data_IF_164174717517
#
_entry.id   IF_164174717517
#
_cell.length_a   1.000
_cell.length_b   1.000
_cell.length_c   1.000
_cell.angle_alpha   90.00
_cell.angle_beta   90.00
_cell.angle_gamma   90.00
#
_symmetry.space_group_name_H-M   'P 1'
#
loop_
_entity.id
_entity.type
_entity.pdbx_description
1 polymer ?
#
# COMPACT_ATOMS: atom_id res chain seq x y z
N UNK A 1 -23.18 -3.28 0.91
CA UNK A 1 -22.65 -2.81 1.66
C UNK A 1 -22.02 -3.72 2.46
N UNK A 2 -20.90 -1.96 3.03
CA UNK A 2 -19.78 -2.06 3.21
C UNK A 2 -19.92 -2.29 4.97
N UNK A 3 -18.80 -3.65 5.68
CA UNK A 3 -18.74 -4.40 6.78
C UNK A 3 -18.67 -2.73 7.50
N UNK A 4 -19.41 -2.39 8.20
CA UNK A 4 -19.28 -1.17 9.43
C UNK A 4 -18.33 -1.80 10.58
N UNK A 5 -17.31 -1.57 10.59
CA UNK A 5 -16.66 -1.83 11.89
C UNK A 5 -17.25 -1.12 13.15
N UNK A 6 -18.16 -1.43 13.98
CA UNK A 6 -18.21 -1.67 15.26
C UNK A 6 -19.91 -2.10 15.13
N UNK A 7 -19.64 -3.21 15.97
CA UNK A 7 -21.21 -3.73 16.49
C UNK A 7 -22.08 -4.73 15.01
N UNK A 8 -21.54 -4.51 14.38
CA UNK A 8 -22.72 -5.20 13.32
C UNK A 8 -21.97 -7.21 13.88
N UNK A 9 -23.38 -8.12 14.00
CA UNK A 9 -23.28 -9.59 13.35
C UNK A 9 -23.01 -10.53 12.33
N UNK A 10 -21.78 -9.93 12.05
CA UNK A 10 -20.80 -10.31 11.21
C UNK A 10 -20.12 -11.46 11.25
N UNK A 11 -19.87 -12.88 11.43
CA UNK A 11 -19.33 -13.53 11.81
C UNK A 11 -17.96 -14.00 10.57
N UNK A 12 -16.96 -14.96 11.28
CA UNK A 12 -15.65 -14.89 9.98
C UNK A 12 -16.84 -15.38 8.99
N UNK A 13 -17.77 -16.58 9.41
CA UNK A 13 -18.34 -17.42 7.77
C UNK A 13 -18.76 -16.40 6.92
N UNK A 14 -19.23 -15.36 7.45
CA UNK A 14 -20.18 -14.47 6.32
C UNK A 14 -18.90 -13.59 5.27
N UNK A 15 -17.52 -13.01 5.96
CA UNK A 15 -16.68 -12.74 5.33
C UNK A 15 -15.24 -13.60 4.48
N UNK A 16 -15.55 -14.79 5.27
CA UNK A 16 -14.31 -15.44 5.04
C UNK A 16 -14.53 -16.19 3.18
N UNK A 17 -13.28 -15.96 2.42
CA UNK A 17 -13.35 -16.30 1.22
C UNK A 17 -14.29 -15.62 0.30
N UNK A 18 -14.50 -14.14 0.71
CA UNK A 18 -15.83 -13.29 0.05
C UNK A 18 -14.83 -12.32 -0.74
N UNK A 19 -13.73 -11.50 -0.28
CA UNK A 19 -13.30 -10.96 -0.52
C UNK A 19 -13.02 -9.63 0.26
N UNK A 20 -14.16 -9.67 1.28
CA UNK A 20 -14.94 -8.33 2.13
C UNK A 20 -14.37 -7.68 2.79
N UNK A 21 -13.11 -8.78 3.52
CA UNK A 21 -12.14 -8.06 4.54
C UNK A 21 -11.36 -7.22 3.63
N UNK A 22 -11.11 -6.99 2.81
CA UNK A 22 -10.26 -6.08 1.66
C UNK A 22 -10.47 -5.16 1.70
N UNK A 23 -12.29 -4.49 1.71
CA UNK A 23 -13.09 -3.36 1.54
C UNK A 23 -12.91 -2.56 2.52
N UNK A 24 -12.45 -1.07 1.96
CA UNK A 24 -12.32 -0.07 3.36
C UNK A 24 -13.76 0.49 3.77
N UNK A 25 -13.94 1.31 4.43
CA UNK A 25 -15.06 1.93 5.38
C UNK A 25 -15.56 2.97 4.16
N UNK A 26 -16.92 3.13 4.19
CA UNK A 26 -17.80 3.96 3.55
C UNK A 26 -18.11 4.99 4.14
N UNK A 27 -18.24 6.15 4.26
CA UNK A 27 -18.65 7.61 4.88
C UNK A 27 -19.97 7.99 3.41
N UNK A 28 -21.23 8.54 3.80
CA UNK A 28 -22.29 9.12 3.78
C UNK A 28 -21.87 9.90 1.93
N UNK A 29 -22.58 10.12 1.09
CA UNK A 29 -21.99 10.90 0.29
C UNK A 29 -22.61 12.49 0.16
N UNK A 30 -23.04 12.77 1.34
CA UNK A 30 -23.01 14.42 2.16
C UNK A 30 -22.13 15.00 2.66
N UNK A 31 -21.12 13.85 3.08
CA UNK A 31 -19.94 14.04 4.00
C UNK A 31 -18.99 15.26 2.91
N UNK A 32 -19.45 16.42 2.48
CA UNK A 32 -18.95 17.49 2.42
C UNK A 32 -18.23 18.64 3.21
N UNK A 33 -17.95 18.00 4.66
CA UNK A 33 -17.26 18.99 5.41
C UNK A 33 -15.62 19.45 5.13
N UNK A 34 -15.11 20.12 6.25
CA UNK A 34 -14.24 21.12 6.25
C UNK A 34 -13.55 20.57 7.74
N UNK A 35 -12.28 20.38 7.84
CA UNK A 35 -12.18 20.33 9.51
C UNK A 35 -10.67 21.41 9.48
N UNK A 36 -10.95 22.21 9.83
CA UNK A 36 -9.97 24.04 9.88
C UNK A 36 -9.12 23.10 10.98
N UNK A 37 -7.29 22.88 10.80
CA UNK A 37 -6.52 22.55 11.57
C UNK A 37 -5.84 23.67 11.75
N UNK A 38 -5.15 23.88 13.58
CA UNK A 38 -4.46 25.27 14.56
C UNK A 38 -3.09 24.74 13.55
N UNK A 39 -2.22 25.81 13.40
CA UNK A 39 -0.95 25.88 13.17
C UNK A 39 0.02 25.54 14.63
N UNK A 40 0.66 24.38 15.03
CA UNK A 40 1.19 23.75 16.54
C UNK A 40 0.13 22.70 16.95
N UNK A 41 -0.93 22.48 16.19
CA UNK A 41 -1.64 21.65 17.10
C UNK A 41 -1.19 20.24 17.06
N UNK A 42 -1.73 19.52 17.15
CA UNK A 42 -0.89 17.66 17.49
C UNK A 42 -2.38 16.91 17.05
N UNK A 43 -1.97 16.58 15.36
CA UNK A 43 -3.36 15.80 14.83
C UNK A 43 -2.64 14.59 14.35
N UNK A 44 -3.34 13.42 14.50
CA UNK A 44 -2.59 12.10 14.16
C UNK A 44 -4.06 11.41 12.65
N UNK A 45 -3.58 11.05 11.46
CA UNK A 45 -4.16 10.39 11.00
C UNK A 45 -4.29 8.61 11.07
N UNK A 46 -5.74 8.31 11.29
CA UNK A 46 -5.05 7.00 12.27
C UNK A 46 -6.57 6.08 11.22
N UNK A 47 -6.96 4.28 11.36
CA UNK A 47 -7.50 4.03 10.70
C UNK A 47 -7.68 4.21 8.66
N UNK A 48 -6.31 4.85 8.59
CA UNK A 48 -6.32 4.61 7.17
C UNK A 48 -6.49 3.13 6.36
N UNK A 49 -7.36 3.07 5.33
CA UNK A 49 -7.74 1.82 4.88
C UNK A 49 -7.11 2.39 3.14
N UNK A 50 -6.32 1.55 2.46
CA UNK A 50 -6.28 1.76 0.89
C UNK A 50 -6.26 0.52 0.78
N UNK A 51 -7.73 0.02 -0.16
CA UNK A 51 -8.35 -0.79 -0.91
C UNK A 51 -7.41 -0.66 -2.57
N UNK A 52 -6.59 -1.61 -2.98
CA UNK A 52 -6.46 -1.49 -4.45
C UNK A 52 -7.71 -2.11 -5.38
N UNK A 53 -7.79 -1.50 -6.31
CA UNK A 53 -9.22 -1.66 -7.36
C UNK A 53 -8.28 -1.82 -8.48
N UNK A 54 -7.74 -0.85 -8.58
CA UNK A 54 -7.18 -1.31 -10.55
C UNK A 54 -5.50 -1.42 -9.85
N UNK A 55 -4.86 -2.52 -11.00
CA UNK A 55 -3.52 -2.16 -10.76
C UNK A 55 -2.76 -2.70 -12.21
N UNK A 56 -2.02 -1.65 -12.58
CA UNK A 56 -1.17 -1.56 -14.27
C UNK A 56 0.28 -1.80 -13.96
N UNK A 57 0.58 -3.23 -14.87
CA UNK A 57 1.92 -2.96 -15.10
C UNK A 57 2.87 -2.36 -16.29
N UNK A 58 3.80 -1.88 -16.21
CA UNK A 58 4.40 -1.10 -17.33
C UNK A 58 4.93 -1.98 -18.07
N UNK A 59 4.31 -2.20 -19.73
CA UNK A 59 5.22 -3.13 -20.24
C UNK A 59 5.88 -2.88 -21.00
N UNK A 60 6.95 -2.94 -21.92
CA UNK A 60 8.40 -2.64 -22.57
C UNK A 60 7.36 -2.59 -24.37
N UNK A 61 8.02 -1.47 -24.90
CA UNK A 61 7.26 -1.46 -26.20
C UNK A 61 7.68 -2.98 -27.30
N UNK A 62 7.07 -3.47 -27.32
CA UNK A 62 7.78 -4.73 -28.67
C UNK A 62 8.35 -4.05 -29.73
N UNK A 63 8.52 -2.91 -30.00
CA UNK A 63 8.95 -2.80 -30.87
C UNK A 63 9.16 -0.80 -30.76
N UNK A 64 10.64 -0.04 -31.71
CA UNK A 64 11.06 0.88 -31.13
C UNK A 64 10.26 2.12 -31.51
N UNK A 65 8.99 1.64 -32.17
CA UNK A 65 7.83 3.00 -32.51
C UNK A 65 6.72 2.63 -31.35
N UNK A 66 6.86 2.37 -30.00
CA UNK A 66 5.53 2.36 -29.86
C UNK A 66 6.21 2.55 -27.84
N UNK A 67 5.85 3.48 -27.36
CA UNK A 67 5.80 3.64 -26.00
C UNK A 67 5.84 2.71 -25.09
N UNK A 68 6.43 2.92 -24.17
CA UNK A 68 5.78 1.75 -22.84
C UNK A 68 4.02 2.45 -21.94
N UNK A 69 3.64 1.44 -22.42
CA UNK A 69 2.11 1.78 -21.73
C UNK A 69 1.87 1.12 -20.67
N UNK A 70 1.11 1.75 -19.70
CA UNK A 70 0.49 0.81 -18.32
C UNK A 70 -0.45 0.00 -18.87
N UNK A 71 -0.61 -1.10 -19.01
CA UNK A 71 -1.36 -2.12 -18.50
C UNK A 71 -1.93 -3.13 -17.96
N UNK A 72 -3.19 -2.94 -17.42
CA UNK A 72 -4.00 -3.65 -16.75
C UNK A 72 -3.95 -4.95 -16.48
N UNK A 73 -4.03 -4.91 -15.29
CA UNK A 73 -4.09 -6.82 -14.75
C UNK A 73 -4.47 -6.99 -13.83
N UNK A 74 -5.13 -8.16 -13.88
CA UNK A 74 -5.52 -8.92 -12.73
C UNK A 74 -5.16 -9.14 -11.47
N UNK A 75 -5.67 -8.92 -10.22
CA UNK A 75 -5.19 -9.12 -8.93
C UNK A 75 -5.49 -10.86 -8.74
N UNK A 76 -4.12 -11.17 -8.86
CA UNK A 76 -4.26 -12.61 -8.24
C UNK A 76 -4.45 -12.74 -6.57
N UNK A 77 -4.05 -11.81 -5.93
CA UNK A 77 -3.84 -12.17 -4.63
C UNK A 77 -4.94 -11.40 -3.98
N UNK A 78 -6.36 -12.67 -3.62
CA UNK A 78 -7.79 -12.21 -3.33
C UNK A 78 -8.32 -11.52 -1.99
N UNK A 79 -7.21 -12.35 -1.06
CA UNK A 79 -7.78 -12.04 0.05
C UNK A 79 -7.25 -11.04 1.66
N UNK A 80 -5.76 -10.85 0.76
CA UNK A 80 -4.71 -9.85 1.61
C UNK A 80 -4.60 -8.47 0.29
N UNK A 81 -5.16 -7.69 0.03
CA UNK A 81 -4.49 -6.76 -0.76
C UNK A 81 -4.40 -5.06 -0.32
N UNK A 82 -5.22 -5.05 0.57
CA UNK A 82 -5.57 -3.24 1.36
C UNK A 82 -4.55 -3.47 2.64
N UNK A 83 -4.33 -2.37 2.46
CA UNK A 83 -3.48 -1.37 3.92
C UNK A 83 -4.38 -1.20 4.60
N UNK A 84 -4.38 -1.62 5.73
CA UNK A 84 -5.85 -1.20 6.86
C UNK A 84 -5.17 -0.92 8.31
N UNK A 85 -5.44 0.13 9.14
CA UNK A 85 -5.35 0.65 10.25
C UNK A 85 -4.01 1.05 10.33
N UNK A 86 -3.66 1.70 8.99
CA UNK A 86 -2.16 2.68 8.92
C UNK A 86 -2.35 3.81 9.53
N UNK A 87 -1.68 4.23 10.39
CA UNK A 87 -1.60 5.60 11.10
C UNK A 87 -0.61 6.49 10.62
N UNK A 88 -0.47 7.52 11.24
CA UNK A 88 0.54 8.50 11.37
C UNK A 88 0.39 9.61 12.10
N UNK A 89 1.52 10.63 12.01
CA UNK A 89 0.86 12.32 12.44
C UNK A 89 0.85 13.46 10.92
N UNK A 90 -0.37 14.06 11.56
CA UNK A 90 -0.13 15.14 10.69
C UNK A 90 0.37 16.44 11.33
N UNK A 91 0.98 17.15 10.61
CA UNK A 91 1.18 19.07 11.43
C UNK A 91 0.92 19.65 10.45
N UNK A 92 0.71 20.64 10.89
CA UNK A 92 0.17 22.15 9.97
C UNK A 92 1.70 22.65 10.13
N UNK A 93 2.08 22.93 9.03
CA UNK A 93 2.97 23.88 8.70
C UNK A 93 2.99 24.84 7.61
N UNK A 94 4.40 25.81 7.25
CA UNK A 94 4.23 27.08 6.57
C UNK A 94 3.32 26.77 5.12
N UNK A 95 4.29 25.63 5.03
CA UNK A 95 3.53 25.22 3.35
C UNK A 95 2.37 24.62 3.01
N UNK A 96 2.22 24.23 4.06
CA UNK A 96 0.63 23.34 4.29
C UNK A 96 0.55 22.02 5.46
N UNK A 97 -0.06 20.93 4.84
CA UNK A 97 -0.12 19.90 5.74
C UNK A 97 0.95 18.72 5.19
N UNK A 98 1.59 18.29 6.57
CA UNK A 98 2.24 17.25 6.33
C UNK A 98 1.86 16.23 6.91
N UNK A 99 1.50 14.89 6.15
CA UNK A 99 1.63 13.59 7.06
C UNK A 99 3.01 12.62 6.68
N UNK A 100 3.44 12.05 8.14
CA UNK A 100 4.26 11.19 8.18
C UNK A 100 3.99 9.69 9.02
N UNK A 101 3.89 8.54 7.94
CA UNK A 101 3.11 7.61 8.87
C UNK A 101 4.25 6.87 9.25
N UNK A 102 3.31 6.11 10.54
CA UNK A 102 4.32 5.73 11.71
C UNK A 102 3.73 3.83 11.45
N UNK A 103 3.29 3.52 10.80
CA UNK A 103 2.68 2.22 11.29
C UNK A 103 1.53 1.43 10.47
N UNK A 104 1.05 0.48 11.12
CA UNK A 104 -0.17 -0.51 11.01
C UNK A 104 0.12 -1.50 10.24
N UNK A 105 -0.87 -1.95 8.88
CA UNK A 105 -1.45 -2.77 8.79
C UNK A 105 -0.30 -2.43 7.37
N UNK A 106 0.81 -1.89 6.86
CA UNK A 106 1.17 -1.08 6.03
C UNK A 106 1.73 -1.98 4.74
N UNK A 107 1.60 -2.99 4.64
CA UNK A 107 2.42 -3.96 3.27
C UNK A 107 1.57 -4.65 3.33
N UNK A 108 1.25 -5.57 1.64
CA UNK A 108 0.62 -6.55 1.65
C UNK A 108 1.54 -7.07 0.16
N UNK A 109 1.71 -7.97 0.02
CA UNK A 109 2.40 -9.08 -1.11
C UNK A 109 1.10 -9.39 -1.93
N UNK A 110 1.13 -8.68 -2.98
CA UNK A 110 0.54 -8.57 -4.51
C UNK A 110 1.27 -9.16 -5.44
N UNK A 111 0.30 -10.08 -6.51
CA UNK A 111 0.75 -10.74 -7.55
C UNK A 111 -0.10 -9.58 -8.17
N UNK A 112 -0.10 -9.28 -9.41
CA UNK A 112 -1.31 -9.23 -10.82
C UNK A 112 -0.41 -9.97 -12.15
N UNK A 113 -1.75 -10.19 -12.77
CA UNK A 113 -1.76 -11.37 -13.98
C UNK A 113 -2.01 -9.94 -14.99
N UNK A 114 -0.89 -10.16 -16.13
CA UNK A 114 -1.67 -8.51 -17.59
C UNK A 114 -1.63 -10.10 -18.40
N UNK A 115 -2.62 -9.03 -19.59
CA UNK A 115 -3.01 -10.03 -20.79
C UNK A 115 -1.64 -10.34 -21.24
N UNK A 116 -1.66 -12.04 -21.69
CA UNK A 116 -0.24 -12.47 -21.93
C UNK A 116 -0.07 -13.72 -21.38
N UNK A 117 -0.09 -13.51 -20.06
CA UNK A 117 -0.11 -14.48 -19.04
C UNK A 117 1.28 -14.44 -18.22
N UNK A 118 1.98 -13.02 -18.07
CA UNK A 118 2.58 -12.30 -17.80
C UNK A 118 2.40 -12.52 -15.75
N UNK A 119 3.29 -12.55 -15.28
CA UNK A 119 3.22 -12.18 -13.14
C UNK A 119 3.62 -11.43 -13.29
N UNK A 120 3.36 -10.30 -11.98
CA UNK A 120 4.16 -9.29 -11.76
C UNK A 120 4.11 -9.70 -9.88
N UNK A 121 4.45 -10.26 -9.47
CA UNK A 121 4.94 -9.70 -7.72
C UNK A 121 5.38 -8.59 -7.50
N UNK A 122 4.77 -7.85 -6.26
CA UNK A 122 5.49 -6.42 -5.42
C UNK A 122 4.93 -6.58 -4.04
N UNK A 123 5.32 -5.93 -3.50
CA UNK A 123 4.81 -5.51 -1.97
C UNK A 123 4.12 -3.86 -2.09
N UNK A 124 2.47 -4.30 -2.42
CA UNK A 124 2.43 -2.34 -2.02
C UNK A 124 2.43 -2.44 -0.63
N UNK A 125 2.94 -1.07 -0.57
CA UNK A 125 3.38 -0.35 0.75
C UNK A 125 2.72 1.03 1.08
N UNK A 126 2.67 1.37 2.55
CA UNK A 126 2.51 2.73 2.40
C UNK A 126 3.86 3.01 3.36
N UNK A 127 4.44 2.08 3.86
CA UNK A 127 6.18 2.36 4.53
C UNK A 127 6.77 3.89 4.43
N UNK A 128 6.79 4.09 5.59
CA UNK A 128 7.06 5.44 5.78
C UNK A 128 6.69 6.46 4.77
N UNK A 129 5.54 6.47 4.61
CA UNK A 129 4.86 7.73 3.54
C UNK A 129 5.04 9.05 4.41
N UNK A 130 6.10 9.97 3.63
CA UNK A 130 6.24 11.16 3.72
C UNK A 130 5.35 11.83 2.82
N UNK A 131 3.84 12.69 2.98
CA UNK A 131 3.26 13.51 2.21
C UNK A 131 2.65 14.45 2.71
N UNK A 132 2.96 15.39 1.59
CA UNK A 132 2.33 16.61 2.04
C UNK A 132 0.95 17.40 1.04
N UNK A 133 0.26 18.21 1.74
CA UNK A 133 -1.01 19.14 0.84
C UNK A 133 -0.71 20.37 0.84
N UNK A 134 -1.28 20.94 0.17
CA UNK A 134 -1.52 22.90 0.32
C UNK A 134 -2.61 22.69 1.50
N UNK A 135 -2.64 24.05 2.09
CA UNK A 135 -4.03 24.83 2.88
C UNK A 135 -3.52 24.62 4.67
N UNK A 136 -4.55 25.16 5.29
CA UNK A 136 -4.49 24.24 6.64
C UNK A 136 -6.01 23.77 7.21
N UNK A 137 -6.59 22.91 5.93
CA UNK A 137 -7.83 22.54 6.58
C UNK A 137 -7.65 21.21 5.69
N UNK A 138 -8.67 19.64 6.63
CA UNK A 138 -8.30 19.08 5.73
C UNK A 138 -10.02 19.07 4.68
N UNK A 139 -10.10 18.75 3.90
CA UNK A 139 -11.38 19.42 2.52
C UNK A 139 -11.77 18.00 1.67
N UNK A 140 -12.85 18.36 1.23
CA UNK A 140 -12.91 17.69 -0.43
C UNK A 140 -11.83 17.55 -1.57
N UNK A 141 -11.23 18.46 -1.15
CA UNK A 141 -10.02 19.02 -2.22
C UNK A 141 -8.54 18.88 -1.58
N UNK A 142 -8.27 18.27 -0.85
CA UNK A 142 -7.11 17.73 -0.17
C UNK A 142 -6.54 16.90 -1.07
N UNK A 143 -5.14 17.20 -1.41
CA UNK A 143 -4.12 16.20 -2.08
C UNK A 143 -3.14 16.03 -1.50
N UNK A 144 -3.23 14.79 -1.10
CA UNK A 144 -1.58 14.84 -0.18
C UNK A 144 -1.13 13.95 -1.56
N UNK A 145 0.11 14.46 -1.68
CA UNK A 145 1.65 13.99 -2.57
C UNK A 145 2.81 13.50 -1.77
N UNK A 146 3.11 12.24 -2.28
CA UNK A 146 4.57 11.96 -1.05
C UNK A 146 5.15 10.70 -2.38
N UNK A 147 6.59 10.41 -1.27
CA UNK A 147 7.07 9.38 -1.50
C UNK A 147 6.80 8.17 -0.03
N UNK A 148 7.23 6.94 -0.35
CA UNK A 148 7.22 5.99 0.22
C UNK A 148 7.93 4.46 -0.19
N UNK A 149 8.21 4.06 0.88
CA UNK A 149 9.17 2.40 0.42
C UNK A 149 8.59 1.41 0.59
N UNK A 150 9.30 0.43 -0.94
CA UNK A 150 8.53 -0.89 -1.09
C UNK A 150 9.56 -1.38 -0.70
N UNK A 151 9.08 -2.63 0.29
CA UNK A 151 10.34 -3.50 0.88
C UNK A 151 10.18 -4.59 -0.54
N UNK A 152 11.58 -5.64 -0.75
CA UNK A 152 10.98 -6.61 -1.29
C UNK A 152 10.37 -7.54 -1.08
N UNK A 153 9.42 -8.06 -2.13
CA UNK A 153 8.14 -8.98 -2.07
C UNK A 153 8.85 -10.50 -1.34
N UNK A 154 9.86 -10.64 -1.73
CA UNK A 154 10.81 -11.94 -1.25
C UNK A 154 11.57 -12.11 -0.38
N UNK A 155 12.52 -10.97 -0.13
CA UNK A 155 13.64 -10.70 0.62
C UNK A 155 13.21 -9.94 1.96
N UNK A 156 11.95 -9.73 2.25
CA UNK A 156 11.77 -9.66 3.16
C UNK A 156 11.89 -10.38 4.77
N UNK A 157 12.32 -10.12 6.04
CA UNK A 157 12.37 -10.99 6.66
C UNK A 157 11.27 -11.27 7.70
N UNK A 158 11.41 -12.52 7.50
CA UNK A 158 9.78 -12.72 7.82
C UNK A 158 9.95 -13.66 10.00
N UNK A 159 8.85 -12.52 10.60
CA UNK A 159 9.06 -12.77 12.18
C UNK A 159 8.14 -14.40 12.14
N UNK A 160 9.37 -15.38 12.50
CA UNK A 160 9.34 -16.38 12.98
C UNK A 160 8.98 -16.62 14.33
N UNK A 161 8.00 -16.42 14.83
CA UNK A 161 7.50 -16.65 16.18
C UNK A 161 8.09 -17.43 16.75
N UNK A 162 7.66 -18.90 16.29
CA UNK A 162 8.45 -20.20 16.53
C UNK A 162 9.58 -20.86 16.59
N UNK A 163 10.54 -19.52 16.20
CA UNK A 163 12.54 -19.71 16.17
C UNK A 163 12.35 -21.20 15.69
N UNK A 164 11.47 -21.71 14.28
CA UNK A 164 12.26 -22.59 13.75
C UNK A 164 13.13 -22.41 12.59
N UNK A 165 13.91 -21.60 12.15
CA UNK A 165 14.80 -21.03 11.60
C UNK A 165 16.09 -20.60 12.15
N UNK A 166 16.70 -21.66 13.07
CA UNK A 166 18.06 -21.51 13.65
C UNK A 166 18.36 -20.35 14.53
N UNK A 167 17.26 -18.88 14.43
CA UNK A 167 17.33 -18.10 15.67
C UNK A 167 16.60 -17.95 16.70
N UNK A 168 17.60 -17.63 17.79
CA UNK A 168 16.71 -17.91 19.16
C UNK A 168 15.53 -16.81 19.35
N UNK A 169 14.00 -16.94 19.29
CA UNK A 169 13.26 -15.74 19.26
C UNK A 169 12.68 -15.22 18.39
N UNK A 170 12.07 -13.81 18.29
CA UNK A 170 11.48 -13.20 17.65
C UNK A 170 12.10 -12.44 17.08
N UNK A 171 13.21 -13.10 15.80
CA UNK A 171 13.83 -12.62 14.94
C UNK A 171 13.88 -13.21 13.77
N UNK A 172 13.81 -11.76 12.90
CA UNK A 172 13.63 -12.25 11.47
C UNK A 172 14.50 -13.34 10.69
N UNK A 173 13.73 -14.30 10.00
CA UNK A 173 14.10 -15.47 9.34
C UNK A 173 14.14 -15.06 8.05
N UNK A 174 15.81 -14.90 7.70
CA UNK A 174 16.10 -14.71 6.44
C UNK A 174 15.92 -16.30 5.41
N UNK A 175 15.03 -16.32 4.30
CA UNK A 175 14.87 -17.92 3.71
C UNK A 175 16.25 -18.19 3.60
N UNK A 176 16.82 -19.30 3.64
CA UNK A 176 17.80 -20.27 3.40
C UNK A 176 17.99 -20.21 1.67
N UNK A 177 19.42 -19.68 1.33
CA UNK A 177 19.33 -19.89 0.11
C UNK A 177 20.01 -21.23 -0.48
N UNK A 178 19.28 -21.71 -1.49
CA UNK A 178 19.55 -23.07 -1.32
C UNK A 178 21.09 -22.68 -2.46
N UNK A 179 22.29 -23.22 -2.31
CA UNK A 179 23.33 -23.71 -2.42
C UNK A 179 22.79 -23.91 -3.69
N UNK A 180 23.25 -23.07 -5.05
CA UNK A 180 23.19 -23.88 -6.30
C UNK A 180 24.44 -24.64 -6.97
N UNK A 181 24.14 -25.79 -7.16
CA UNK A 181 25.63 -26.37 -7.79
C UNK A 181 26.45 -25.53 -8.86
N UNK A 182 27.13 -26.23 -9.68
CA UNK A 182 28.32 -25.31 -10.28
C UNK A 182 27.56 -25.03 -11.65
N UNK A 183 26.53 -24.75 -11.61
CA UNK A 183 25.79 -23.43 -13.11
C UNK A 183 25.70 -22.40 -12.78
N UNK A 184 26.06 -21.24 -13.79
CA UNK A 184 26.06 -19.85 -13.29
C UNK A 184 24.96 -18.91 -13.42
N UNK A 185 23.86 -19.77 -14.05
CA UNK A 185 22.27 -20.03 -14.10
C UNK A 185 21.87 -19.63 -12.53
N UNK A 186 21.66 -21.03 -12.27
CA UNK A 186 21.71 -21.33 -10.78
C UNK A 186 21.82 -20.72 -9.79
N UNK A 187 23.30 -19.88 -9.87
CA UNK A 187 23.46 -18.65 -9.07
C UNK A 187 22.84 -17.55 -8.93
N UNK A 188 22.81 -17.27 -10.74
CA UNK A 188 21.95 -16.12 -10.61
C UNK A 188 20.40 -15.86 -9.86
N UNK A 189 19.69 -16.73 -10.34
CA UNK A 189 18.78 -17.02 -9.74
C UNK A 189 18.51 -17.76 -7.80
N UNK A 190 19.21 -17.90 -7.44
CA UNK A 190 19.91 -17.96 -5.95
C UNK A 190 20.31 -16.67 -5.56
N UNK A 191 20.40 -15.91 -6.30
CA UNK A 191 21.33 -14.57 -5.86
C UNK A 191 20.04 -13.57 -4.98
N UNK A 192 19.42 -13.71 -4.06
CA UNK A 192 18.81 -12.84 -3.09
C UNK A 192 18.68 -11.31 -2.96
N UNK A 193 18.74 -10.80 -4.00
CA UNK A 193 18.96 -9.22 -3.22
C UNK A 193 17.97 -8.71 -3.03
N UNK A 194 18.19 -8.24 -1.97
CA UNK A 194 17.36 -7.30 -1.17
C UNK A 194 17.42 -5.62 -2.00
N UNK A 195 15.96 -5.68 -2.51
CA UNK A 195 15.58 -4.46 -3.25
C UNK A 195 14.57 -3.69 -2.58
N UNK A 196 15.20 -2.23 -2.22
CA UNK A 196 14.36 -1.35 -1.37
C UNK A 196 14.38 -0.18 -2.21
N UNK A 197 13.14 -0.29 -2.63
CA UNK A 197 12.40 0.53 -3.60
C UNK A 197 11.78 1.35 -3.33
N UNK A 198 11.11 2.66 -3.86
CA UNK A 198 10.87 3.83 -3.44
C UNK A 198 9.89 4.08 -4.34
N UNK A 199 8.60 4.20 -4.20
CA UNK A 199 7.20 4.81 -4.77
C UNK A 199 6.93 5.95 -4.19
N UNK A 200 5.84 6.61 -5.47
CA UNK A 200 5.28 8.16 -5.35
C UNK A 200 4.22 7.59 -5.04
N UNK A 201 3.27 8.25 -4.23
CA UNK A 201 1.64 8.16 -3.86
C UNK A 201 0.95 9.30 -3.65
N UNK A 202 -0.17 9.54 -4.20
CA UNK A 202 -1.18 10.56 -3.71
C UNK A 202 -2.41 10.25 -3.53
N UNK A 203 -2.87 11.00 -2.50
CA UNK A 203 -4.14 10.49 -1.99
C UNK A 203 -5.06 11.67 -2.14
N UNK A 204 -5.86 11.45 -2.61
CA UNK A 204 -7.07 12.80 -2.87
C UNK A 204 -8.90 12.61 -2.51
N UNK A 205 -8.76 13.29 -1.53
CA UNK A 205 -9.43 13.65 -0.87
C UNK A 205 -10.98 14.07 -1.37
N UNK A 206 -11.82 13.06 -1.42
CA UNK A 206 -13.39 13.49 -1.93
C UNK A 206 -14.46 13.76 -1.28
N UNK A 207 -14.59 13.03 0.26
CA UNK A 207 -15.44 13.27 1.75
C UNK A 207 -14.64 13.37 2.75
N UNK A 208 -15.28 14.41 3.62
CA UNK A 208 -15.38 14.64 4.62
C UNK A 208 -16.20 15.11 5.67
N UNK A 209 -16.03 14.03 7.55
CA UNK A 209 -17.41 14.26 7.61
C UNK A 209 -16.72 14.89 8.94
N UNK A 210 -16.89 16.29 9.66
CA UNK A 210 -16.32 17.02 10.71
C UNK A 210 -16.66 16.75 12.07
N UNK A 211 -17.99 16.15 12.10
CA UNK A 211 -18.65 15.02 13.07
C UNK A 211 -17.94 14.11 13.53
N UNK A 212 -17.08 13.40 12.87
CA UNK A 212 -16.45 11.86 13.37
C UNK A 212 -15.18 12.04 13.20
N UNK A 213 -14.46 12.77 12.45
CA UNK A 213 -13.71 13.48 11.70
C UNK A 213 -12.63 12.22 10.61
N UNK A 214 -14.08 11.26 9.88
CA UNK A 214 -13.85 10.69 9.03
C UNK A 214 -13.84 11.25 7.80
N UNK A 215 -12.51 10.52 6.71
CA UNK A 215 -12.75 10.89 5.10
C UNK A 215 -12.29 9.70 4.12
N UNK A 216 -12.91 10.15 3.00
CA UNK A 216 -13.03 9.41 2.13
C UNK A 216 -12.21 9.70 0.77
N UNK A 217 -11.96 9.17 0.22
CA UNK A 217 -11.62 9.38 -1.67
C UNK A 217 -10.94 8.18 -2.13
N UNK A 218 -9.59 8.58 -3.15
CA UNK A 218 -9.01 8.08 -3.62
C UNK A 218 -7.65 7.91 -3.81
N UNK A 219 -7.07 6.79 -3.85
CA UNK A 219 -5.64 7.19 -3.82
C UNK A 219 -4.75 6.56 -5.56
N UNK A 220 -3.91 6.74 -5.74
CA UNK A 220 -2.64 6.82 -6.96
C UNK A 220 -1.36 6.23 -6.53
N UNK A 221 -0.93 5.21 -6.54
CA UNK A 221 0.36 4.69 -6.46
C UNK A 221 1.54 4.58 -7.66
N UNK A 222 2.43 5.06 -7.79
CA UNK A 222 3.82 4.18 -8.85
C UNK A 222 4.80 3.62 -7.81
N UNK A 223 4.89 2.46 -8.60
CA UNK A 223 6.06 1.64 -7.06
C UNK A 223 6.77 0.81 -8.49
N UNK A 224 8.15 0.45 -8.12
CA UNK A 224 9.04 -0.83 -8.75
C UNK A 224 7.90 -2.03 -8.44
N UNK A 225 7.74 -2.81 -9.33
CA UNK A 225 7.83 -4.70 -9.10
C UNK A 225 8.79 -4.80 -8.69
N UNK A 226 8.72 -6.19 -7.75
CA UNK A 226 9.74 -7.22 -7.08
C UNK A 226 10.81 -7.54 -8.62
N UNK A 227 12.29 -7.75 -8.42
CA UNK A 227 12.74 -8.44 -9.17
C UNK A 227 12.89 -10.09 -9.38
N UNK A 228 11.58 -10.99 -8.64
CA UNK A 228 11.67 -11.85 -8.92
C UNK A 228 13.25 -12.43 -8.39
N UNK A 229 13.45 -11.85 -7.24
CA UNK A 229 15.24 -12.33 -6.93
C UNK A 229 16.21 -11.99 -7.73
N UNK A 230 16.02 -11.25 -8.21
CA UNK A 230 17.22 -10.77 -9.37
C UNK A 230 16.69 -11.51 -11.14
N UNK A 231 15.79 -12.49 -11.25
CA UNK A 231 15.95 -13.40 -12.24
C UNK A 231 15.07 -12.49 -13.50
N UNK A 232 14.39 -11.23 -12.71
CA UNK A 232 13.26 -10.90 -13.72
C UNK A 232 13.97 -9.29 -14.00
N UNK A 233 13.17 -8.16 -14.90
CA UNK A 233 13.66 -7.10 -14.80
C UNK A 233 12.72 -6.46 -14.07
N UNK A 234 13.17 -5.09 -12.94
CA UNK A 234 11.73 -4.22 -12.31
C UNK A 234 10.96 -3.82 -13.53
N UNK A 235 10.03 -3.33 -13.38
CA UNK A 235 8.97 -2.76 -14.26
C UNK A 235 8.10 -1.87 -13.02
N UNK A 236 7.90 -0.72 -13.69
CA UNK A 236 6.87 0.05 -12.76
C UNK A 236 5.25 -0.67 -12.58
N UNK A 237 4.77 -0.26 -11.81
CA UNK A 237 3.50 -1.00 -11.15
C UNK A 237 2.55 0.24 -10.90
N UNK A 238 1.87 0.71 -11.37
CA UNK A 238 0.62 1.75 -10.98
C UNK A 238 -0.55 1.18 -10.47
N UNK A 239 -0.90 1.82 -9.10
CA UNK A 239 -2.31 0.61 -8.76
C UNK A 239 -3.16 2.08 -8.03
N UNK A 240 -4.32 1.88 -8.18
CA UNK A 240 -5.26 3.14 -7.77
C UNK A 240 -6.24 2.45 -6.88
N UNK A 241 -6.77 2.96 -6.43
CA UNK A 241 -8.09 2.60 -5.49
C UNK A 241 -8.69 3.25 -4.37
N UNK A 242 -9.24 2.57 -3.42
CA UNK A 242 -10.13 3.58 -2.62
C UNK A 242 -9.11 3.94 -1.74
N UNK A 243 -9.56 5.45 -0.63
CA UNK A 243 -9.45 5.36 0.46
C UNK A 243 -10.36 5.90 1.24
N UNK A 244 -9.70 5.64 2.69
CA UNK A 244 -10.24 5.99 4.26
C UNK A 244 -9.68 6.24 4.92
N UNK A 245 -10.37 7.20 6.24
CA UNK A 245 -9.50 7.20 7.32
C UNK A 245 -10.03 8.47 8.62
N UNK A 246 -9.42 8.67 9.34
CA UNK A 246 -9.83 9.08 10.24
C UNK A 246 -8.83 10.15 10.97
N UNK A 247 -9.48 11.32 11.18
CA UNK A 247 -8.42 12.45 11.55
C UNK A 247 -9.18 12.74 13.26
N UNK A 248 -7.77 12.48 14.12
CA UNK A 248 -8.04 13.07 15.64
C UNK A 248 -7.25 14.18 16.12
N UNK A 249 -7.60 14.38 17.13
CA UNK A 249 -6.09 15.68 17.61
C UNK A 249 -5.46 14.33 19.01
N UNK A 250 -4.49 14.32 18.52
CA UNK A 250 -3.26 13.69 19.53
C UNK A 250 -3.04 13.84 20.76
#
# INVERSE_FOLDING_TARGET
DAVQRGGSNVTYDDIHNTGKANDCPTIGDSARGSIPLTAGGSYELREICMHPVQVYAKEEPKNIRQQAEFVEGKILTRYTSSLDSVFGDLKVTESGLQFQEKGGIDFQPITVLVPGGEEFPFTFSSKSLNATAEGSALTTSTDFEGTYRTPSYRTSNFIDPKGRALTTGVQYAQGLVALGGDDEQLEKDNNKRYIDGVGTMSLSITKVDPETGEFAGVFSAIQPSDSDMGGREVVDIKITGDLYGRLEEA
#
